data_IF_968292979616
#
_entry.id   IF_968292979616
#
_cell.length_a   1.000
_cell.length_b   1.000
_cell.length_c   1.000
_cell.angle_alpha   90.00
_cell.angle_beta   90.00
_cell.angle_gamma   90.00
#
_symmetry.space_group_name_H-M   'P 1'
#
loop_
_entity.id
_entity.type
_entity.pdbx_description
1 polymer ?
#
# COMPACT_ATOMS: atom_id res chain seq x y z
N UNK A 1 45.90 18.22 58.63
CA UNK A 1 46.56 17.12 59.12
C UNK A 1 45.98 16.41 59.62
N UNK A 2 46.62 15.00 59.40
CA UNK A 2 46.83 13.80 60.34
C UNK A 2 45.20 12.75 60.63
N UNK A 3 44.83 12.06 59.84
CA UNK A 3 45.20 10.99 59.97
C UNK A 3 44.48 9.84 61.06
N UNK A 4 43.61 9.00 61.13
CA UNK A 4 43.77 7.48 61.71
C UNK A 4 42.54 7.08 61.80
N UNK A 5 42.61 5.87 60.53
CA UNK A 5 42.48 4.77 60.86
C UNK A 5 41.36 4.03 62.13
N UNK A 6 40.48 3.53 61.43
CA UNK A 6 39.31 2.09 62.16
C UNK A 6 39.01 1.33 61.09
N UNK A 7 39.70 -0.03 60.92
CA UNK A 7 39.28 -1.07 60.16
C UNK A 7 38.01 -1.86 60.70
N UNK A 8 37.03 -2.18 59.80
CA UNK A 8 36.17 -3.27 60.14
C UNK A 8 35.52 -3.86 58.74
N UNK A 9 37.21 -5.13 58.74
CA UNK A 9 37.46 -6.39 57.70
C UNK A 9 35.96 -6.82 57.96
N UNK A 10 34.70 -6.87 57.34
CA UNK A 10 33.86 -8.38 57.27
C UNK A 10 34.03 -9.39 56.63
N UNK A 11 34.05 -10.19 56.91
CA UNK A 11 34.33 -11.57 56.33
C UNK A 11 32.67 -11.78 55.45
N UNK A 12 33.23 -11.82 53.68
CA UNK A 12 32.31 -12.07 53.30
C UNK A 12 32.33 -13.71 52.73
N UNK A 13 31.69 -14.86 53.08
CA UNK A 13 31.23 -15.96 53.16
C UNK A 13 30.75 -15.94 51.73
N UNK A 14 31.86 -16.38 50.98
CA UNK A 14 31.24 -17.09 49.62
C UNK A 14 30.65 -18.15 49.76
N UNK A 15 29.13 -18.24 50.08
CA UNK A 15 28.24 -19.38 49.98
C UNK A 15 28.49 -20.06 48.58
N UNK A 16 28.82 -20.77 48.08
CA UNK A 16 29.00 -21.50 47.05
C UNK A 16 27.68 -22.31 46.92
N UNK A 17 26.76 -21.57 46.91
CA UNK A 17 24.93 -22.54 46.88
C UNK A 17 25.38 -22.68 45.13
N UNK A 18 25.72 -24.42 45.05
CA UNK A 18 25.25 -25.45 43.74
C UNK A 18 23.80 -25.25 43.29
N UNK A 19 23.08 -24.13 42.75
CA UNK A 19 21.65 -24.40 42.17
C UNK A 19 21.74 -25.41 41.19
N UNK A 20 20.80 -26.40 41.35
CA UNK A 20 20.40 -27.04 40.27
C UNK A 20 20.51 -26.91 38.65
N UNK A 21 21.34 -27.36 37.87
CA UNK A 21 21.06 -27.05 36.33
C UNK A 21 19.46 -26.86 36.08
N UNK A 22 18.25 -26.12 35.97
CA UNK A 22 17.24 -26.78 35.74
C UNK A 22 17.58 -27.46 34.66
N UNK A 23 16.42 -28.83 35.30
CA UNK A 23 16.51 -29.87 34.35
C UNK A 23 15.69 -29.64 33.57
N UNK A 24 16.59 -29.96 32.43
CA UNK A 24 15.50 -30.53 30.99
C UNK A 24 15.18 -31.57 30.93
N UNK A 25 13.61 -31.19 31.32
CA UNK A 25 12.41 -32.21 31.44
C UNK A 25 12.53 -31.71 29.75
N UNK A 26 12.46 -33.02 28.82
CA UNK A 26 12.33 -33.26 27.20
C UNK A 26 10.60 -32.25 26.86
N UNK A 27 10.76 -31.37 26.47
CA UNK A 27 9.23 -30.73 25.89
C UNK A 27 8.54 -31.63 25.47
N UNK A 28 7.51 -31.71 26.05
CA UNK A 28 5.78 -32.76 25.79
C UNK A 28 6.27 -33.00 24.24
N UNK A 29 6.16 -34.05 23.38
CA UNK A 29 6.07 -34.32 21.92
C UNK A 29 4.36 -34.34 22.22
N UNK A 30 4.10 -33.58 20.54
CA UNK A 30 2.47 -33.86 20.18
C UNK A 30 1.86 -34.92 20.42
N UNK A 31 2.40 -36.39 20.39
CA UNK A 31 1.65 -37.50 20.68
C UNK A 31 1.54 -37.59 22.34
N UNK A 32 2.07 -36.99 23.33
CA UNK A 32 2.04 -37.48 24.81
C UNK A 32 0.61 -36.57 25.22
N UNK A 33 0.50 -35.48 24.36
CA UNK A 33 -1.12 -34.35 25.22
C UNK A 33 -2.23 -34.93 24.74
N UNK A 34 -2.98 -34.99 25.63
CA UNK A 34 -4.58 -35.72 25.67
C UNK A 34 -5.80 -34.51 25.56
N UNK A 35 -6.26 -34.09 24.55
CA UNK A 35 -7.17 -32.71 24.94
C UNK A 35 -7.30 -31.55 24.54
N UNK A 36 -7.85 -30.68 24.10
CA UNK A 36 -7.73 -29.31 23.36
C UNK A 36 -6.96 -28.72 24.30
N UNK A 37 -7.70 -28.48 25.62
CA UNK A 37 -6.90 -28.11 27.25
C UNK A 37 -5.60 -27.65 27.45
N UNK A 38 -5.16 -29.12 27.11
CA UNK A 38 -3.87 -29.29 27.61
C UNK A 38 -3.28 -28.46 26.62
N UNK A 39 -3.24 -28.71 25.19
CA UNK A 39 -2.38 -28.43 24.41
C UNK A 39 -2.69 -27.04 24.24
N UNK A 40 -3.67 -25.99 24.43
CA UNK A 40 -3.75 -24.28 24.70
C UNK A 40 -2.54 -24.71 25.91
N UNK A 41 -2.99 -25.35 26.77
CA UNK A 41 -1.52 -24.69 28.26
C UNK A 41 -0.15 -25.09 27.45
N UNK A 42 0.20 -26.35 26.56
CA UNK A 42 1.34 -26.49 26.54
C UNK A 42 1.62 -25.66 25.28
N UNK A 43 0.93 -25.20 24.59
CA UNK A 43 1.01 -23.63 23.68
C UNK A 43 1.45 -22.56 24.30
N UNK A 44 0.65 -22.16 25.24
CA UNK A 44 1.31 -21.28 26.04
C UNK A 44 2.51 -21.22 26.76
N UNK A 45 3.14 -22.37 27.41
CA UNK A 45 4.28 -22.72 28.18
C UNK A 45 5.31 -22.44 26.94
N UNK A 46 5.26 -22.72 25.46
CA UNK A 46 5.77 -22.85 24.13
C UNK A 46 6.21 -21.28 24.23
N UNK A 47 5.35 -20.67 24.38
CA UNK A 47 4.77 -19.20 23.55
C UNK A 47 5.75 -17.99 24.68
N UNK A 48 5.57 -18.72 26.19
CA UNK A 48 6.01 -17.94 27.72
C UNK A 48 8.13 -18.08 26.85
N UNK A 49 8.14 -19.07 27.09
CA UNK A 49 9.51 -19.52 26.55
C UNK A 49 10.33 -19.50 25.57
N UNK A 50 9.10 -18.20 24.56
CA UNK A 50 9.84 -17.66 23.36
C UNK A 50 10.27 -18.96 22.08
N UNK A 51 9.50 -20.15 22.25
CA UNK A 51 9.88 -21.16 21.20
C UNK A 51 8.39 -21.17 20.32
N UNK A 52 8.54 -20.40 19.87
CA UNK A 52 7.22 -19.42 18.62
C UNK A 52 6.72 -20.60 17.61
N UNK A 53 7.75 -21.65 17.21
CA UNK A 53 6.87 -22.79 16.30
C UNK A 53 6.66 -23.84 17.25
N UNK A 54 6.85 -24.10 17.96
CA UNK A 54 6.17 -25.01 18.97
C UNK A 54 4.69 -24.90 19.49
N UNK A 55 5.29 -23.37 20.03
CA UNK A 55 3.91 -23.04 20.39
C UNK A 55 2.82 -22.42 19.01
N UNK A 56 3.29 -22.22 18.18
CA UNK A 56 2.33 -22.57 17.18
C UNK A 56 1.83 -23.76 16.51
N UNK A 57 2.49 -24.49 16.92
CA UNK A 57 2.16 -26.16 16.88
C UNK A 57 0.95 -26.62 17.46
N UNK A 58 1.56 -26.63 18.89
CA UNK A 58 0.12 -26.41 19.64
C UNK A 58 -1.17 -26.11 20.11
N UNK A 59 -0.66 -24.82 19.66
CA UNK A 59 -1.78 -23.70 19.62
C UNK A 59 -2.98 -24.48 17.73
N UNK A 60 -2.15 -24.52 17.22
CA UNK A 60 -3.07 -25.42 16.58
C UNK A 60 -3.46 -26.79 16.43
N UNK A 61 -2.56 -27.64 17.14
CA UNK A 61 -3.74 -28.85 17.42
C UNK A 61 -4.62 -28.62 18.25
N UNK A 62 -4.73 -27.37 19.48
CA UNK A 62 -5.60 -26.94 20.71
C UNK A 62 -7.06 -26.44 19.87
N UNK A 63 -6.58 -26.20 18.50
CA UNK A 63 -7.85 -25.21 17.99
C UNK A 63 -8.61 -26.43 17.11
N UNK A 64 -7.82 -27.50 16.26
CA UNK A 64 -8.47 -28.33 16.22
C UNK A 64 -9.11 -29.39 16.85
N UNK A 65 -8.37 -29.92 17.97
CA UNK A 65 -9.15 -31.19 18.98
C UNK A 65 -10.30 -30.08 19.62
N UNK A 66 -9.91 -28.65 19.69
CA UNK A 66 -11.57 -27.95 20.33
C UNK A 66 -12.24 -28.12 19.67
N UNK A 67 -12.28 -27.71 18.14
CA UNK A 67 -13.76 -27.76 17.74
C UNK A 67 -13.86 -28.96 17.15
N UNK A 68 -13.37 -30.38 17.57
CA UNK A 68 -13.94 -32.02 17.74
C UNK A 68 -14.56 -31.93 18.69
N UNK A 69 -14.24 -31.23 20.11
CA UNK A 69 -14.79 -31.77 21.14
C UNK A 69 -15.87 -30.54 21.46
N UNK A 70 -16.25 -29.44 20.74
CA UNK A 70 -17.01 -28.43 20.91
C UNK A 70 -16.82 -27.07 21.50
N UNK A 71 -15.41 -26.85 21.92
CA UNK A 71 -14.99 -26.46 23.28
C UNK A 71 -14.88 -24.91 22.43
N UNK A 72 -15.53 -24.00 21.77
CA UNK A 72 -15.62 -22.50 21.47
C UNK A 72 -14.51 -21.68 22.29
N UNK A 73 -15.15 -21.90 23.58
CA UNK A 73 -13.32 -20.49 24.70
C UNK A 73 -12.22 -21.31 24.52
N UNK A 74 -12.15 -22.59 24.55
CA UNK A 74 -10.74 -23.19 24.24
C UNK A 74 -10.14 -22.78 22.80
N UNK A 75 -11.27 -22.85 21.69
CA UNK A 75 -10.55 -22.57 20.18
C UNK A 75 -10.44 -21.19 20.11
N UNK A 76 -11.61 -20.13 20.83
CA UNK A 76 -11.35 -19.03 20.57
C UNK A 76 -9.60 -18.99 21.53
N UNK A 77 -9.72 -18.79 22.59
CA UNK A 77 -8.34 -18.73 23.14
C UNK A 77 -6.91 -19.24 22.50
N UNK A 78 -7.26 -20.18 21.92
CA UNK A 78 -5.87 -21.18 21.07
C UNK A 78 -6.05 -20.34 19.75
N UNK A 79 -6.38 -19.78 19.48
CA UNK A 79 -6.57 -18.75 17.78
C UNK A 79 -5.95 -17.51 18.60
N UNK A 80 -6.21 -16.88 19.44
CA UNK A 80 -5.81 -15.79 19.91
C UNK A 80 -4.40 -16.25 20.49
N UNK A 81 -3.68 -17.10 20.86
CA UNK A 81 -2.61 -17.42 21.33
C UNK A 81 -1.50 -17.67 19.34
N UNK A 82 -2.25 -18.34 18.56
CA UNK A 82 -1.73 -18.57 17.71
C UNK A 82 -1.15 -17.12 16.82
N UNK A 83 -2.61 -16.26 16.72
CA UNK A 83 -2.16 -14.81 16.30
C UNK A 83 -1.03 -14.07 16.69
N UNK A 84 -0.77 -14.21 18.17
CA UNK A 84 -0.05 -13.48 18.59
C UNK A 84 1.24 -14.46 18.41
N UNK A 85 1.73 -15.45 18.43
CA UNK A 85 2.59 -16.27 18.36
C UNK A 85 3.34 -15.86 16.41
N UNK A 86 1.53 -15.97 15.80
CA UNK A 86 2.35 -15.51 13.80
C UNK A 86 2.76 -14.01 14.53
N UNK A 87 2.47 -12.60 15.21
CA UNK A 87 3.04 -11.54 15.03
C UNK A 87 4.28 -11.53 15.63
N UNK A 88 4.59 -12.40 16.75
CA UNK A 88 6.11 -12.24 17.38
C UNK A 88 7.01 -13.03 16.14
N UNK A 89 6.79 -13.83 15.53
CA UNK A 89 7.23 -14.20 13.79
C UNK A 89 7.34 -13.18 13.05
N UNK A 90 7.05 -12.15 13.21
CA UNK A 90 6.49 -11.40 12.05
C UNK A 90 5.78 -11.62 10.53
N UNK A 91 4.80 -12.89 11.02
CA UNK A 91 3.87 -13.57 9.69
C UNK A 91 2.85 -12.43 10.26
N UNK A 92 2.55 -11.21 9.80
CA UNK A 92 1.57 -10.66 9.99
C UNK A 92 -0.03 -10.44 9.49
N UNK A 93 0.10 -11.26 7.91
CA UNK A 93 -0.61 -11.59 7.85
C UNK A 93 -1.55 -13.02 7.77
N UNK A 94 -0.52 -14.35 8.54
CA UNK A 94 -1.35 -15.00 9.24
C UNK A 94 -2.29 -14.63 10.44
N UNK A 95 -1.19 -13.73 11.22
CA UNK A 95 -1.75 -13.10 12.72
C UNK A 95 -3.61 -12.52 12.43
N UNK A 96 -3.62 -11.49 11.33
CA UNK A 96 -4.88 -11.19 10.98
C UNK A 96 -5.35 -11.91 10.62
N UNK A 97 -5.10 -13.01 10.19
CA UNK A 97 -6.34 -14.07 9.44
C UNK A 97 -6.83 -14.55 10.69
N UNK A 98 -6.04 -15.15 12.10
CA UNK A 98 -6.68 -15.57 13.06
C UNK A 98 -7.52 -14.46 14.06
N UNK A 99 -7.29 -13.45 13.98
CA UNK A 99 -8.14 -12.07 14.00
C UNK A 99 -9.09 -11.95 13.82
N UNK A 100 -9.05 -12.22 11.76
CA UNK A 100 -10.45 -11.71 11.68
C UNK A 100 -11.60 -13.05 11.30
N UNK A 101 -11.06 -14.39 11.92
CA UNK A 101 -12.20 -15.07 12.68
C UNK A 101 -12.61 -14.94 13.79
N UNK A 102 -11.65 -14.17 14.59
CA UNK A 102 -12.29 -14.26 16.12
C UNK A 102 -13.31 -12.70 16.17
N UNK A 103 -12.95 -12.08 15.06
CA UNK A 103 -14.01 -10.90 15.53
C UNK A 103 -15.25 -10.80 15.30
N UNK A 104 -15.41 -11.87 14.52
CA UNK A 104 -17.03 -12.44 14.37
C UNK A 104 -17.52 -13.74 15.40
N UNK A 105 -16.49 -14.47 16.21
CA UNK A 105 -16.82 -15.47 17.44
C UNK A 105 -17.80 -14.50 18.20
N UNK A 106 -18.10 -15.19 19.27
CA UNK A 106 -18.37 -15.45 20.92
C UNK A 106 -17.19 -15.19 21.66
N UNK A 107 -16.81 -13.85 22.16
CA UNK A 107 -15.60 -14.10 22.87
C UNK A 107 -16.19 -13.25 24.12
N UNK A 108 -15.27 -14.06 25.51
CA UNK A 108 -15.15 -13.82 26.65
C UNK A 108 -14.89 -12.45 26.72
N UNK A 109 -15.21 -11.01 27.43
CA UNK A 109 -14.31 -9.53 27.20
C UNK A 109 -12.70 -9.57 27.44
N UNK A 110 -12.40 -10.53 28.10
CA UNK A 110 -10.86 -10.67 28.07
C UNK A 110 -10.45 -10.88 26.52
N UNK A 111 -10.87 -11.68 25.90
CA UNK A 111 -10.12 -12.08 24.89
C UNK A 111 -10.48 -11.07 24.03
N UNK A 112 -11.93 -10.53 23.93
CA UNK A 112 -12.55 -9.18 23.19
C UNK A 112 -11.35 -7.94 23.31
N UNK A 113 -11.34 -7.83 24.06
CA UNK A 113 -10.44 -6.42 24.81
C UNK A 113 -9.09 -6.88 23.91
N UNK A 114 -8.44 -7.89 24.24
CA UNK A 114 -7.08 -8.47 23.78
C UNK A 114 -7.37 -8.31 21.99
N UNK A 115 -8.47 -8.82 21.40
CA UNK A 115 -7.92 -8.97 19.75
C UNK A 115 -8.50 -7.77 19.48
N UNK A 116 -9.25 -6.61 20.12
CA UNK A 116 -9.55 -4.88 19.93
C UNK A 116 -7.88 -4.32 19.85
N UNK A 117 -7.15 -4.22 20.99
CA UNK A 117 -6.15 -4.26 21.15
C UNK A 117 -4.99 -4.45 20.09
N UNK A 118 -5.55 -5.86 19.78
CA UNK A 118 -4.59 -5.96 18.77
C UNK A 118 -4.29 -6.25 17.44
N UNK A 119 -5.47 -5.45 17.24
CA UNK A 119 -5.80 -4.83 15.62
C UNK A 119 -5.83 -3.70 15.68
N UNK A 120 -5.88 -2.84 17.35
CA UNK A 120 -5.45 -2.00 17.21
C UNK A 120 -3.95 -1.28 16.71
N UNK A 121 -2.97 -2.20 17.06
CA UNK A 121 -1.39 -2.22 17.36
C UNK A 121 -1.12 -2.57 15.07
N UNK A 122 -2.32 -3.29 14.57
CA UNK A 122 -1.67 -3.66 12.88
C UNK A 122 -2.19 -2.61 12.47
N UNK A 123 -3.82 -1.81 13.05
CA UNK A 123 -4.32 -0.74 12.47
C UNK A 123 -3.45 0.92 11.92
N UNK A 124 -2.54 0.46 13.15
CA UNK A 124 -1.87 2.11 13.59
C UNK A 124 -0.30 1.63 12.75
N UNK A 125 0.13 0.60 12.24
CA UNK A 125 1.48 0.06 11.61
C UNK A 125 0.98 0.23 9.99
N UNK A 126 -0.47 -0.23 9.69
CA UNK A 126 -0.81 0.19 8.15
C UNK A 126 -1.20 1.41 8.02
N UNK A 127 -1.71 2.29 9.13
CA UNK A 127 -1.70 3.98 8.75
C UNK A 127 -0.57 4.66 8.25
N UNK A 128 0.66 4.23 8.65
CA UNK A 128 2.21 4.56 9.41
C UNK A 128 2.63 3.91 7.84
N UNK A 129 2.36 2.91 7.48
CA UNK A 129 2.94 2.69 5.90
C UNK A 129 2.12 3.64 5.09
N UNK A 130 0.63 3.57 5.28
CA UNK A 130 -0.17 4.72 4.11
C UNK A 130 0.63 5.87 4.05
N UNK A 131 1.07 6.45 5.61
CA UNK A 131 1.57 7.60 5.47
C UNK A 131 2.79 7.73 4.70
N UNK A 132 3.58 7.12 4.89
CA UNK A 132 4.84 6.73 4.01
C UNK A 132 4.92 6.59 3.40
N UNK A 133 3.94 5.82 2.02
CA UNK A 133 3.74 5.93 0.81
C UNK A 133 3.35 7.08 0.41
N UNK A 134 2.35 8.19 1.03
CA UNK A 134 1.89 9.05 0.75
C UNK A 134 2.93 9.92 0.47
N UNK A 135 4.05 9.93 1.68
CA UNK A 135 5.19 10.85 1.52
C UNK A 135 6.74 11.17 0.08
N UNK A 136 6.48 9.71 0.31
CA UNK A 136 7.09 8.83 -1.23
C UNK A 136 6.39 8.96 -2.77
N UNK A 137 5.18 8.87 -2.48
CA UNK A 137 4.07 9.44 -3.44
C UNK A 137 4.34 11.25 -4.25
N UNK A 138 4.76 12.03 -3.04
CA UNK A 138 4.59 13.41 -3.05
C UNK A 138 5.98 13.58 -3.83
N UNK A 139 7.16 12.80 -3.01
CA UNK A 139 8.30 13.10 -3.89
C UNK A 139 8.82 12.26 -4.66
N UNK A 140 7.95 11.89 -5.57
CA UNK A 140 7.76 11.37 -7.17
C UNK A 140 8.55 9.94 -6.92
N UNK A 141 8.74 9.54 -6.21
CA UNK A 141 9.14 8.07 -5.75
C UNK A 141 8.21 7.02 -5.81
N UNK A 142 7.38 6.68 -6.75
CA UNK A 142 6.19 6.11 -7.10
C UNK A 142 6.15 4.29 -7.23
N UNK A 143 7.64 3.93 -7.24
CA UNK A 143 7.39 1.96 -7.08
C UNK A 143 7.78 1.80 -5.59
N UNK A 144 8.36 2.89 -5.05
CA UNK A 144 8.71 2.77 -3.35
C UNK A 144 7.24 2.99 -2.85
N UNK A 145 6.19 4.08 -3.29
CA UNK A 145 5.34 4.54 -2.46
C UNK A 145 4.19 3.36 -2.84
N UNK A 146 4.07 2.73 -3.88
CA UNK A 146 3.23 1.25 -4.59
C UNK A 146 3.77 0.14 -3.59
N UNK A 147 5.46 0.03 -2.75
CA UNK A 147 5.35 -1.34 -2.13
C UNK A 147 4.78 -0.91 -1.09
N UNK A 148 4.92 0.27 -0.16
CA UNK A 148 3.86 0.50 1.19
C UNK A 148 3.28 0.57 1.09
N UNK A 149 2.59 1.27 -0.05
CA UNK A 149 1.04 1.15 0.03
C UNK A 149 0.08 0.13 -0.44
N UNK A 150 0.90 -0.77 -1.32
CA UNK A 150 0.25 -2.54 -1.04
C UNK A 150 0.20 -3.19 0.14
N UNK A 151 1.49 -2.91 1.10
CA UNK A 151 1.83 -3.72 2.10
C UNK A 151 0.76 -3.04 3.26
N UNK A 152 0.22 -1.35 3.63
CA UNK A 152 -0.59 -1.00 4.21
C UNK A 152 -2.13 -1.99 3.90
N UNK A 153 -2.44 -1.66 2.47
CA UNK A 153 -3.92 -2.55 1.88
C UNK A 153 -4.30 -3.26 2.30
N UNK A 154 -3.25 -4.39 2.22
CA UNK A 154 -2.87 -5.82 2.13
C UNK A 154 -3.27 -5.90 3.99
N UNK A 155 -2.55 -5.27 4.65
CA UNK A 155 -2.62 -5.02 6.15
C UNK A 155 -4.77 -4.81 6.95
N UNK A 156 -4.78 -3.68 6.08
CA UNK A 156 -6.08 -3.44 6.10
C UNK A 156 -7.31 -4.13 5.64
N UNK A 157 -7.28 -4.90 4.86
CA UNK A 157 -7.91 -5.91 4.11
C UNK A 157 -7.64 -7.25 4.97
N UNK A 158 -6.66 -7.56 5.29
CA UNK A 158 -7.25 -8.78 6.33
C UNK A 158 -7.58 -8.39 7.48
N UNK A 159 -7.97 -6.80 7.67
CA UNK A 159 -8.91 -7.01 9.29
C UNK A 159 -8.45 -5.99 10.09
N UNK A 160 -7.17 -5.19 9.87
CA UNK A 160 -6.96 -3.85 10.42
C UNK A 160 -7.49 -2.39 10.35
N UNK A 161 -8.16 -2.75 8.92
CA UNK A 161 -8.82 -1.43 8.16
C UNK A 161 -10.38 -2.12 8.30
N UNK A 162 -10.84 -0.18 8.32
CA UNK A 162 -12.14 0.14 7.79
C UNK A 162 -12.26 0.07 6.22
N UNK A 163 -13.42 0.34 6.00
CA UNK A 163 -13.91 0.70 4.52
C UNK A 163 -13.01 1.44 3.69
N UNK A 164 -13.57 2.92 4.82
CA UNK A 164 -12.76 4.33 4.44
C UNK A 164 -11.46 3.88 4.04
N UNK A 165 -10.49 3.49 5.56
CA UNK A 165 -9.18 3.22 5.39
C UNK A 165 -8.59 2.13 3.91
N UNK A 166 -9.54 1.46 3.80
CA UNK A 166 -9.26 0.45 2.42
C UNK A 166 -9.13 0.98 1.28
N UNK A 167 -10.44 1.92 1.27
CA UNK A 167 -10.37 2.70 -0.33
C UNK A 167 -9.46 3.86 -0.32
N UNK A 168 -9.27 4.50 0.78
CA UNK A 168 -7.54 5.54 0.84
C UNK A 168 -6.63 4.54 0.22
N UNK A 169 -6.19 3.71 0.72
CA UNK A 169 -5.30 2.93 0.70
C UNK A 169 -5.31 2.49 -0.86
N UNK A 170 -6.04 1.77 -1.83
CA UNK A 170 -6.73 1.73 -2.62
C UNK A 170 -6.29 2.78 -3.80
N UNK A 171 -7.05 3.59 -3.54
CA UNK A 171 -6.81 4.97 -4.16
C UNK A 171 -5.76 5.32 -4.32
N UNK A 172 -4.74 5.47 -3.47
CA UNK A 172 -3.13 5.70 -3.14
C UNK A 172 -2.50 4.58 -4.06
N UNK A 173 -2.50 3.06 -4.08
CA UNK A 173 -2.20 2.44 -4.74
C UNK A 173 -2.34 2.60 -6.63
N UNK A 174 -3.66 2.72 -6.72
CA UNK A 174 -4.03 3.20 -7.95
C UNK A 174 -3.35 4.10 -8.78
N UNK A 175 -2.97 5.15 -8.02
CA UNK A 175 -2.56 6.61 -8.57
C UNK A 175 -0.98 6.53 -9.03
N UNK A 176 -0.40 5.92 -7.86
CA UNK A 176 0.83 4.94 -8.32
C UNK A 176 0.98 4.21 -9.19
N UNK A 177 0.10 3.09 -9.30
CA UNK A 177 -0.12 2.59 -11.21
C UNK A 177 -0.25 3.55 -12.02
N UNK A 178 -0.81 4.68 -12.09
CA UNK A 178 -1.69 5.06 -12.92
C UNK A 178 0.33 6.34 -13.56
N UNK A 179 0.79 6.80 -12.53
CA UNK A 179 1.69 7.63 -12.51
C UNK A 179 3.01 6.59 -13.47
N UNK A 180 3.05 5.65 -12.99
CA UNK A 180 3.97 4.08 -13.40
C UNK A 180 3.27 4.13 -14.90
N UNK A 181 2.36 4.50 -15.81
CA UNK A 181 1.94 4.31 -16.95
C UNK A 181 1.29 2.61 -16.91
N UNK A 182 1.65 2.01 -15.94
CA UNK A 182 0.10 0.94 -15.60
C UNK A 182 -1.19 1.06 -15.42
N UNK A 183 -1.87 1.48 -16.88
CA UNK A 183 -3.26 2.17 -16.80
C UNK A 183 -4.07 0.76 -16.87
N UNK A 184 -4.24 -0.12 -16.99
CA UNK A 184 -5.29 -1.16 -16.50
C UNK A 184 -4.93 -1.73 -14.95
N UNK A 185 -3.64 -1.74 -14.25
CA UNK A 185 -4.31 -1.81 -13.22
C UNK A 185 -4.55 -0.42 -12.01
N UNK A 186 -4.42 0.81 -12.85
CA UNK A 186 -4.29 2.04 -12.16
C UNK A 186 -5.88 1.83 -12.16
N UNK A 187 -6.75 1.41 -13.20
CA UNK A 187 -8.45 1.65 -13.68
C UNK A 187 -8.73 0.90 -12.17
N UNK A 188 -8.28 -0.69 -12.13
CA UNK A 188 -8.94 -1.30 -11.60
C UNK A 188 -9.11 -0.64 -9.88
N UNK A 189 -7.60 -0.48 -9.02
CA UNK A 189 -7.75 0.15 -8.06
C UNK A 189 -8.67 1.16 -7.92
N UNK A 190 -8.26 1.83 -8.91
CA UNK A 190 -9.34 3.47 -8.80
C UNK A 190 -10.68 3.35 -8.27
N UNK A 191 -11.17 2.12 -9.67
CA UNK A 191 -12.26 2.26 -9.37
C UNK A 191 -13.20 1.38 -8.33
N UNK A 192 -12.17 0.67 -7.61
CA UNK A 192 -12.73 -0.38 -6.31
C UNK A 192 -12.65 0.73 -5.16
N UNK A 193 -11.67 1.87 -5.05
CA UNK A 193 -11.72 2.87 -4.18
C UNK A 193 -13.05 3.66 -4.40
N UNK A 194 -13.24 4.14 -5.85
CA UNK A 194 -14.58 5.11 -6.30
C UNK A 194 -15.48 4.24 -5.76
N UNK A 195 -16.17 2.81 -5.86
CA UNK A 195 -16.79 2.63 -5.58
C UNK A 195 -17.11 2.19 -3.97
N UNK A 196 -16.42 2.88 -2.99
CA UNK A 196 -16.58 2.75 -1.76
C UNK A 196 -16.81 4.50 -1.43
N UNK A 197 -15.86 5.33 -2.13
CA UNK A 197 -16.00 6.46 -1.76
C UNK A 197 -16.38 7.04 -3.11
N UNK A 198 -17.72 7.49 -3.35
CA UNK A 198 -17.88 7.85 -5.16
C UNK A 198 -17.72 9.48 -4.87
N UNK A 199 -17.65 10.14 -3.91
CA UNK A 199 -17.75 11.49 -4.24
C UNK A 199 -16.41 11.88 -3.87
N UNK A 200 -15.11 11.50 -4.27
CA UNK A 200 -13.79 11.49 -4.39
C UNK A 200 -13.44 12.34 -5.83
N UNK A 201 -13.38 13.59 -5.69
CA UNK A 201 -12.75 14.33 -6.96
C UNK A 201 -11.25 14.09 -7.02
N UNK A 202 -10.60 13.73 -6.53
CA UNK A 202 -9.28 13.18 -6.56
C UNK A 202 -8.85 12.19 -7.42
N UNK A 203 -9.85 11.09 -6.74
CA UNK A 203 -10.32 9.67 -8.09
C UNK A 203 -10.79 9.51 -9.08
N UNK A 204 -11.70 10.42 -9.24
CA UNK A 204 -12.32 10.47 -10.25
C UNK A 204 -11.24 11.32 -11.41
N UNK A 205 -10.60 12.06 -11.25
CA UNK A 205 -9.35 12.89 -11.59
C UNK A 205 -8.41 12.12 -12.21
N UNK A 206 -8.41 10.81 -11.34
CA UNK A 206 -6.96 9.79 -11.56
C UNK A 206 -7.17 9.19 -12.12
N UNK A 207 -8.61 8.69 -12.11
CA UNK A 207 -9.54 7.63 -12.95
C UNK A 207 -9.71 8.08 -14.67
N UNK A 208 -9.90 9.31 -14.71
CA UNK A 208 -9.83 10.04 -16.02
C UNK A 208 -8.63 10.24 -16.89
N UNK A 209 -7.46 10.43 -15.98
CA UNK A 209 -6.39 10.75 -16.30
C UNK A 209 -5.35 8.87 -17.02
N UNK A 210 -6.18 8.23 -16.79
CA UNK A 210 -5.70 6.48 -17.46
C UNK A 210 -6.55 5.91 -18.47
N UNK A 211 -7.90 7.28 -18.99
CA UNK A 211 -8.07 7.21 -20.48
C UNK A 211 -6.78 7.38 -21.69
N UNK A 212 -6.98 6.40 -22.36
CA UNK A 212 -6.23 6.43 -23.71
C UNK A 212 -6.53 7.64 -24.13
N UNK A 213 -6.33 8.88 -24.58
CA UNK A 213 -6.62 10.05 -25.18
C UNK A 213 -7.31 9.74 -26.44
N UNK A 214 -8.47 10.38 -26.29
CA UNK A 214 -9.54 10.42 -27.11
C UNK A 214 -8.75 10.46 -28.40
N UNK A 215 -9.09 9.10 -29.31
CA UNK A 215 -8.28 9.09 -30.48
C UNK A 215 -9.24 9.78 -31.55
N UNK A 216 -8.35 10.26 -31.74
CA UNK A 216 -8.71 11.57 -33.10
C UNK A 216 -9.68 10.80 -33.79
N UNK A 217 -10.86 11.53 -33.56
CA UNK A 217 -12.02 10.87 -35.17
C UNK A 217 -11.70 11.39 -35.96
N UNK A 218 -11.53 10.72 -36.97
CA UNK A 218 -11.31 11.45 -38.29
C UNK A 218 -12.37 12.27 -38.47
N UNK A 219 -11.90 14.07 -38.84
CA UNK A 219 -12.31 15.05 -39.22
C UNK A 219 -13.45 14.49 -40.15
N UNK A 220 -14.78 13.91 -39.99
CA UNK A 220 -15.99 14.56 -40.70
C UNK A 220 -15.95 15.22 -41.47
N UNK A 221 -15.05 15.52 -42.76
CA UNK A 221 -15.19 16.02 -44.22
C UNK A 221 -16.69 16.57 -44.04
N UNK A 222 -17.07 17.26 -43.81
CA UNK A 222 -18.88 17.45 -44.14
C UNK A 222 -18.68 17.54 -45.78
N UNK A 223 -19.11 16.02 -45.79
CA UNK A 223 -19.64 16.14 -47.69
C UNK A 223 -20.97 16.83 -47.62
N UNK A 224 -20.64 18.25 -48.37
CA UNK A 224 -21.96 18.86 -48.59
C UNK A 224 -22.12 17.90 -50.02
N UNK A 225 -23.55 17.39 -49.81
CA UNK A 225 -24.33 17.14 -51.18
C UNK A 225 -24.67 18.29 -51.47
N UNK A 226 -23.92 19.23 -53.00
CA UNK A 226 -23.99 19.80 -53.82
C UNK A 226 -25.00 19.37 -54.75
N UNK A 227 -26.22 19.10 -54.79
CA UNK A 227 -26.74 18.91 -56.13
C UNK A 227 -26.14 19.29 -57.48
N UNK A 228 -26.24 18.64 -58.83
CA UNK A 228 -26.07 18.58 -59.89
C UNK A 228 -26.12 19.82 -60.17
N UNK A 229 -24.85 20.56 -60.74
CA UNK A 229 -25.29 21.51 -62.44
C UNK A 229 -23.88 20.63 -63.23
N UNK A 230 -24.69 20.62 -64.56
CA UNK A 230 -24.04 20.57 -65.89
C UNK A 230 -23.15 21.49 -66.39
N UNK A 231 -21.95 21.28 -66.58
CA UNK A 231 -21.18 22.06 -67.51
C UNK A 231 -20.31 20.82 -68.52
N UNK A 232 -20.77 20.69 -69.59
CA UNK A 232 -20.04 20.19 -70.66
C UNK A 232 -19.17 21.54 -70.71
N UNK A 233 -17.84 21.63 -70.75
CA UNK A 233 -17.27 22.04 -71.91
C UNK A 233 -15.99 21.76 -72.61
N UNK A 234 -15.85 20.76 -73.46
CA UNK A 234 -14.48 20.46 -74.52
C UNK A 234 -13.55 21.91 -74.36
N UNK A 235 -12.55 22.04 -74.35
CA UNK A 235 -11.31 23.14 -74.32
C UNK A 235 -10.14 22.79 -73.08
N UNK A 236 -8.77 22.70 -73.75
CA UNK A 236 -7.57 22.22 -72.55
C UNK A 236 -7.86 23.75 -71.44
N UNK A 237 -7.07 23.53 -70.67
CA UNK A 237 -6.80 23.95 -68.97
C UNK A 237 -5.69 25.15 -69.25
N UNK A 238 -6.36 26.51 -69.20
CA UNK A 238 -6.13 27.35 -68.87
C UNK A 238 -5.27 27.64 -67.74
N UNK A 239 -4.14 28.11 -67.89
CA UNK A 239 -2.82 27.87 -66.36
C UNK A 239 -3.20 29.51 -65.82
N UNK A 240 -3.62 30.46 -66.04
CA UNK A 240 -3.61 31.17 -65.58
C UNK A 240 -4.69 32.15 -64.69
N UNK A 241 -5.82 30.91 -63.91
CA UNK A 241 -7.08 31.27 -63.12
C UNK A 241 -6.49 30.67 -61.37
N UNK A 242 -5.43 30.39 -61.49
CA UNK A 242 -4.59 30.41 -59.76
C UNK A 242 -3.96 31.53 -59.43
N UNK A 243 -3.78 32.93 -59.75
CA UNK A 243 -3.54 33.64 -58.86
C UNK A 243 -4.45 34.33 -58.32
N UNK A 244 -6.01 34.51 -58.19
CA UNK A 244 -7.03 35.18 -57.32
C UNK A 244 -7.37 34.48 -56.23
N UNK A 245 -7.23 33.78 -56.13
CA UNK A 245 -7.40 32.61 -54.59
C UNK A 245 -6.67 32.89 -53.13
N UNK A 246 -5.45 33.21 -53.56
CA UNK A 246 -4.47 33.35 -52.31
C UNK A 246 -4.45 35.08 -51.89
N UNK A 247 -5.38 35.81 -52.84
CA UNK A 247 -5.44 37.21 -52.06
C UNK A 247 -6.13 37.90 -51.19
N UNK A 248 -7.46 37.02 -50.23
CA UNK A 248 -8.14 37.09 -49.37
C UNK A 248 -8.15 35.73 -48.09
N UNK A 249 -7.05 36.09 -47.55
CA UNK A 249 -7.35 35.63 -45.91
C UNK A 249 -5.75 35.55 -45.32
N UNK A 250 -5.08 36.45 -44.89
CA UNK A 250 -3.82 36.82 -44.34
C UNK A 250 -4.23 37.51 -43.06
N UNK A 251 -4.89 37.56 -42.26
CA UNK A 251 -4.66 38.59 -41.02
C UNK A 251 -3.55 39.51 -40.78
N UNK A 252 -3.10 40.82 -40.87
CA UNK A 252 -2.07 41.45 -40.23
C UNK A 252 -1.81 41.62 -38.66
N UNK A 253 -0.10 40.94 -38.63
CA UNK A 253 0.28 41.00 -37.86
C UNK A 253 0.80 39.75 -36.67
N UNK A 254 1.99 39.52 -37.00
CA UNK A 254 2.69 39.19 -35.45
C UNK A 254 4.26 38.57 -35.52
N UNK A 255 4.71 39.52 -35.54
CA UNK A 255 6.46 39.36 -35.83
C UNK A 255 6.98 38.33 -35.30
N UNK A 256 7.26 36.94 -35.54
CA UNK A 256 7.70 36.01 -34.80
C UNK A 256 9.24 35.76 -35.27
N UNK A 257 10.33 35.71 -34.13
CA UNK A 257 11.59 35.73 -34.50
C UNK A 257 11.77 34.87 -34.69
N UNK A 258 12.74 34.19 -35.53
CA UNK A 258 13.52 33.15 -36.17
C UNK A 258 14.98 32.70 -35.76
N UNK A 259 14.70 31.44 -34.64
CA UNK A 259 15.78 31.21 -34.07
C UNK A 259 16.72 30.59 -35.01
N UNK A 260 18.21 31.07 -35.17
CA UNK A 260 19.06 30.42 -35.94
C UNK A 260 20.27 31.29 -36.88
N UNK A 261 20.91 32.63 -36.74
CA UNK A 261 21.71 33.49 -37.07
C UNK A 261 22.81 33.70 -35.83
N UNK A 262 23.88 33.80 -35.50
CA UNK A 262 25.25 34.23 -35.16
C UNK A 262 25.78 35.18 -35.39
N UNK A 263 25.84 35.84 -34.28
CA UNK A 263 26.88 37.04 -34.17
C UNK A 263 27.01 37.92 -34.90
N UNK A 264 26.83 39.04 -34.16
CA UNK A 264 27.47 40.56 -33.74
C UNK A 264 28.63 40.93 -34.98
N UNK A 265 28.15 42.38 -35.45
CA UNK A 265 29.51 43.84 -35.67
C UNK A 265 28.13 44.99 -35.36
N UNK A 266 28.42 45.49 -34.32
CA UNK A 266 27.35 47.34 -34.52
C UNK A 266 28.02 48.21 -35.03
N UNK A 267 27.47 48.78 -36.17
CA UNK A 267 27.64 49.79 -36.56
C UNK A 267 27.70 51.41 -35.21
N UNK A 268 28.94 51.22 -35.22
CA UNK A 268 29.33 53.00 -34.41
C UNK A 268 29.43 53.91 -34.88
N UNK A 269 28.72 54.79 -34.33
CA UNK A 269 28.05 56.14 -34.74
C UNK A 269 29.18 57.23 -35.23
N UNK A 270 28.90 58.24 -36.08
CA UNK A 270 30.06 59.17 -36.16
C UNK A 270 30.00 60.14 -35.04
N UNK A 271 31.36 60.38 -35.19
CA UNK A 271 32.05 61.92 -34.04
C UNK A 271 33.04 62.60 -35.55
N UNK A 272 32.17 64.20 -35.19
CA UNK A 272 32.61 65.05 -36.30
C UNK A 272 33.84 65.54 -35.25
N UNK A 273 34.96 66.33 -35.96
CA UNK A 273 35.55 67.39 -35.71
C UNK A 273 36.35 67.23 -37.25
#
# INVERSE_FOLDING_TARGET
MRILCLLALSLLVAGCSSQPAPETTPSPTPESVSGSAEYLQTAQTHFKAGQLEDAATFARLAVDMGQAENAPETVNRARLLLARTYQKQGQSQKALGEYAILKDAMLDDETRQAVKSDLGQYRQKAAALLQTARQKFAQSQYRKALADGKAALSMFEAGAGDAKQIAQARGLVGRCHAKLGEAAEARKYLQEALAATPGDPELKRALAATAPPPSRAPLQADARQGEDDVFQTNGAPDINRAKDYVRTRLPKGHNVPIPGAPAGLSPVAPVTY
#
